data_IF_687697054942
#
_entry.id   IF_687697054942
#
_cell.length_a   1.000
_cell.length_b   1.000
_cell.length_c   1.000
_cell.angle_alpha   90.00
_cell.angle_beta   90.00
_cell.angle_gamma   90.00
#
_symmetry.space_group_name_H-M   'P 1'
#
loop_
_entity.id
_entity.type
_entity.pdbx_description
1 polymer ?
#
# COMPACT_ATOMS: atom_id res chain seq x y z
N UNK A 1 54.67 -16.56 -11.50
CA UNK A 1 53.78 -16.78 -12.83
C UNK A 1 55.03 -15.90 -13.66
N UNK A 2 55.40 -14.78 -13.93
CA UNK A 2 56.09 -14.33 -14.74
C UNK A 2 57.99 -15.08 -14.83
N UNK A 3 58.22 -15.18 -13.81
CA UNK A 3 59.51 -15.70 -13.26
C UNK A 3 59.06 -17.48 -13.73
N UNK A 4 58.43 -18.09 -13.67
CA UNK A 4 58.19 -19.25 -14.37
C UNK A 4 57.84 -19.16 -15.77
N UNK A 5 57.00 -18.20 -16.67
CA UNK A 5 56.98 -18.41 -18.08
C UNK A 5 58.43 -17.94 -18.47
N UNK A 6 59.22 -17.33 -17.67
CA UNK A 6 60.63 -16.62 -18.45
C UNK A 6 61.90 -17.99 -18.49
N UNK A 7 61.36 -19.14 -17.96
CA UNK A 7 61.98 -20.50 -17.33
C UNK A 7 61.36 -21.33 -18.21
N UNK A 8 60.40 -21.47 -18.95
CA UNK A 8 59.54 -22.65 -19.54
C UNK A 8 60.60 -22.71 -21.12
N UNK A 9 61.26 -23.82 -21.83
CA UNK A 9 61.89 -23.65 -23.04
C UNK A 9 60.97 -23.39 -24.06
N UNK A 10 61.55 -22.56 -24.66
CA UNK A 10 61.10 -22.09 -26.20
C UNK A 10 61.56 -23.23 -26.96
N UNK A 11 60.55 -24.14 -26.62
CA UNK A 11 60.40 -25.23 -27.46
C UNK A 11 60.38 -24.78 -28.91
N UNK A 12 61.55 -24.80 -29.99
CA UNK A 12 61.25 -24.06 -30.97
C UNK A 12 60.78 -25.36 -32.16
N UNK A 13 59.85 -25.87 -31.51
CA UNK A 13 59.24 -27.30 -32.81
C UNK A 13 57.91 -27.76 -32.77
N UNK A 14 56.87 -26.63 -32.46
CA UNK A 14 55.44 -27.04 -32.46
C UNK A 14 54.86 -25.75 -32.18
N UNK A 15 54.31 -24.92 -32.85
CA UNK A 15 53.54 -23.75 -32.90
C UNK A 15 52.27 -24.30 -32.19
N UNK A 16 51.28 -25.43 -32.57
CA UNK A 16 50.32 -25.72 -31.85
C UNK A 16 50.55 -26.47 -30.33
N UNK A 17 51.65 -26.64 -29.96
CA UNK A 17 51.76 -27.07 -27.97
C UNK A 17 52.15 -26.05 -27.66
N UNK A 18 52.86 -24.80 -28.15
CA UNK A 18 53.11 -23.23 -27.53
C UNK A 18 51.52 -22.98 -27.09
N UNK A 19 50.57 -22.43 -28.01
CA UNK A 19 49.66 -22.09 -27.95
C UNK A 19 48.75 -22.87 -26.87
N UNK A 20 48.26 -24.22 -27.02
CA UNK A 20 47.88 -24.88 -26.18
C UNK A 20 48.72 -24.73 -24.94
N UNK A 21 49.91 -24.40 -24.41
CA UNK A 21 50.35 -24.94 -23.07
C UNK A 21 50.58 -22.99 -22.91
N UNK A 22 50.41 -22.43 -23.57
CA UNK A 22 50.55 -20.73 -23.17
C UNK A 22 48.53 -20.55 -22.31
N UNK A 23 47.93 -21.21 -23.76
CA UNK A 23 46.35 -20.98 -22.75
C UNK A 23 46.45 -21.81 -21.26
N UNK A 24 46.82 -23.00 -21.48
CA UNK A 24 46.54 -23.50 -20.24
C UNK A 24 47.02 -22.53 -19.12
N UNK A 25 48.37 -22.04 -19.48
CA UNK A 25 48.82 -21.11 -18.25
C UNK A 25 47.84 -19.91 -18.22
N UNK A 26 47.59 -19.20 -19.10
CA UNK A 26 46.63 -17.92 -18.50
C UNK A 26 45.35 -18.28 -17.82
N UNK A 27 44.92 -19.84 -18.48
CA UNK A 27 43.82 -20.10 -17.34
C UNK A 27 44.20 -20.44 -15.99
N UNK A 28 45.21 -21.22 -15.83
CA UNK A 28 46.09 -21.55 -14.19
C UNK A 28 45.98 -19.88 -13.69
N UNK A 29 46.75 -19.01 -14.31
CA UNK A 29 46.86 -17.46 -13.89
C UNK A 29 45.07 -16.97 -13.63
N UNK A 30 44.36 -17.03 -14.24
CA UNK A 30 43.05 -16.21 -13.84
C UNK A 30 42.38 -17.09 -12.82
N UNK A 31 42.09 -18.32 -12.46
CA UNK A 31 42.49 -19.50 -11.42
C UNK A 31 42.97 -19.26 -9.88
N UNK A 32 44.20 -18.71 -9.81
CA UNK A 32 44.89 -18.60 -9.04
C UNK A 32 44.84 -17.21 -8.72
N UNK A 33 44.36 -15.76 -9.28
CA UNK A 33 44.62 -14.82 -8.82
C UNK A 33 42.72 -14.56 -8.72
N UNK A 34 41.70 -15.55 -9.10
CA UNK A 34 40.67 -15.87 -8.57
C UNK A 34 40.57 -16.34 -7.31
N UNK A 35 41.50 -17.65 -6.80
CA UNK A 35 41.42 -17.55 -5.65
C UNK A 35 41.94 -16.65 -4.69
N UNK A 36 42.86 -15.80 -5.17
CA UNK A 36 43.36 -14.75 -4.11
C UNK A 36 42.37 -13.79 -4.32
N UNK A 37 41.23 -12.94 -4.66
CA UNK A 37 40.47 -13.16 -4.67
C UNK A 37 39.33 -13.12 -3.79
N UNK A 38 38.90 -14.10 -4.12
CA UNK A 38 37.89 -15.12 -3.92
C UNK A 38 38.27 -15.45 -1.63
N UNK A 39 39.71 -15.69 -1.49
CA UNK A 39 39.80 -15.71 -0.02
C UNK A 39 40.08 -14.13 0.35
N UNK A 40 40.38 -13.06 -0.34
CA UNK A 40 40.07 -11.36 0.41
C UNK A 40 38.79 -11.56 0.25
N UNK A 41 38.35 -11.99 -0.03
CA UNK A 41 36.43 -11.81 0.14
C UNK A 41 36.06 -12.98 1.64
N UNK A 42 37.10 -13.84 2.23
CA UNK A 42 36.77 -14.61 3.44
C UNK A 42 35.58 -15.65 2.49
N UNK A 43 36.05 -15.98 1.33
CA UNK A 43 35.10 -17.27 1.19
C UNK A 43 36.12 -18.18 0.07
N UNK A 44 37.36 -18.85 0.88
CA UNK A 44 38.67 -19.31 0.05
C UNK A 44 37.92 -20.76 -0.53
N UNK A 45 38.60 -21.20 -1.83
CA UNK A 45 38.10 -22.33 -2.34
C UNK A 45 39.24 -22.85 -2.55
N UNK A 46 39.09 -24.38 -3.01
CA UNK A 46 40.24 -24.79 -3.52
C UNK A 46 40.26 -24.80 -5.10
N UNK A 47 41.64 -25.55 -5.86
CA UNK A 47 41.55 -25.48 -6.96
C UNK A 47 40.73 -26.18 -7.81
N UNK A 48 40.36 -27.11 -7.36
CA UNK A 48 39.27 -27.98 -8.05
C UNK A 48 37.90 -27.48 -8.23
N UNK A 49 37.54 -26.37 -7.29
CA UNK A 49 36.24 -25.85 -7.54
C UNK A 49 36.23 -25.17 -8.78
N UNK A 50 37.47 -24.19 -9.22
CA UNK A 50 37.48 -23.53 -10.72
C UNK A 50 37.20 -24.81 -11.82
N UNK A 51 38.35 -25.49 -11.62
CA UNK A 51 37.83 -26.63 -12.89
C UNK A 51 36.78 -27.25 -12.85
N UNK A 52 36.10 -27.54 -11.20
CA UNK A 52 34.90 -27.79 -11.51
C UNK A 52 33.29 -26.82 -12.03
N UNK A 53 33.62 -25.61 -11.78
CA UNK A 53 33.23 -24.22 -12.09
C UNK A 53 31.93 -24.44 -13.31
N UNK A 54 32.45 -24.36 -14.71
CA UNK A 54 31.69 -25.15 -15.74
C UNK A 54 30.35 -25.77 -15.50
N UNK A 55 30.36 -27.44 -14.68
CA UNK A 55 29.76 -27.79 -14.92
C UNK A 55 28.49 -27.62 -13.61
N UNK A 56 29.12 -26.65 -12.75
CA UNK A 56 28.21 -26.15 -11.06
C UNK A 56 28.25 -24.44 -11.34
N UNK A 57 27.09 -23.55 -12.57
CA UNK A 57 27.00 -22.74 -12.71
C UNK A 57 26.23 -22.49 -11.36
N UNK A 58 25.11 -22.85 -11.02
CA UNK A 58 24.36 -22.82 -9.99
C UNK A 58 25.23 -22.65 -8.49
N UNK A 59 26.24 -23.00 -8.31
CA UNK A 59 27.29 -22.95 -7.33
C UNK A 59 28.17 -21.68 -6.99
N UNK A 60 28.72 -21.49 -8.22
CA UNK A 60 29.18 -20.30 -8.91
C UNK A 60 28.67 -18.93 -8.69
N UNK A 61 26.86 -19.20 -9.22
CA UNK A 61 26.11 -18.07 -8.59
C UNK A 61 26.09 -17.76 -7.01
N UNK A 62 26.22 -18.58 -6.10
CA UNK A 62 26.47 -18.91 -4.44
C UNK A 62 27.02 -17.85 -4.07
N UNK A 63 28.58 -18.48 -5.14
CA UNK A 63 29.52 -18.25 -4.26
C UNK A 63 30.10 -16.39 -4.69
N UNK A 64 29.29 -15.93 -5.89
CA UNK A 64 29.43 -14.71 -6.32
C UNK A 64 28.39 -13.99 -5.25
N UNK A 65 26.77 -14.62 -4.87
CA UNK A 65 26.17 -13.95 -3.82
C UNK A 65 26.93 -13.49 -2.50
N UNK A 66 27.93 -14.71 -1.90
CA UNK A 66 28.45 -15.11 -0.71
C UNK A 66 29.80 -13.77 -0.07
N UNK A 67 29.95 -13.53 -1.50
CA UNK A 67 31.27 -12.82 -1.20
C UNK A 67 30.65 -11.15 -1.21
N UNK A 68 29.25 -10.58 -1.79
CA UNK A 68 28.84 -9.55 -2.20
C UNK A 68 28.26 -9.66 -0.27
N UNK A 69 27.34 -10.76 0.00
CA UNK A 69 26.61 -10.68 1.27
C UNK A 69 27.98 -10.74 2.50
N UNK A 70 29.21 -10.73 2.31
CA UNK A 70 30.00 -10.70 3.41
C UNK A 70 30.86 -9.63 3.27
N UNK A 71 31.09 -8.91 2.15
CA UNK A 71 31.08 -7.78 1.77
C UNK A 71 30.93 -6.52 2.61
N UNK A 72 29.70 -6.12 2.64
CA UNK A 72 28.41 -5.68 3.03
C UNK A 72 28.27 -5.94 4.16
N UNK A 73 28.95 -6.82 5.28
CA UNK A 73 28.63 -7.18 6.56
C UNK A 73 29.90 -6.72 7.48
N UNK A 74 31.27 -6.39 6.78
CA UNK A 74 32.16 -5.86 6.84
C UNK A 74 31.96 -4.48 7.58
N UNK A 75 32.25 -4.46 8.68
CA UNK A 75 32.62 -2.95 9.54
C UNK A 75 33.90 -2.59 9.55
N UNK A 76 34.48 -1.03 9.51
CA UNK A 76 32.93 0.12 9.21
C UNK A 76 32.38 -0.08 7.89
N UNK A 77 31.32 0.73 7.11
CA UNK A 77 30.44 0.72 5.68
C UNK A 77 31.32 0.87 5.23
N UNK A 78 31.42 0.55 3.77
CA UNK A 78 32.22 0.80 2.61
C UNK A 78 32.26 1.79 1.90
N UNK A 79 33.06 2.70 1.53
CA UNK A 79 33.84 3.50 0.72
C UNK A 79 33.27 3.55 -0.62
N UNK A 80 32.69 4.39 -1.28
CA UNK A 80 32.51 4.58 -2.59
C UNK A 80 33.84 3.75 -3.66
N UNK A 81 34.93 4.16 -3.45
CA UNK A 81 35.96 3.80 -3.78
C UNK A 81 36.50 2.15 -3.27
N UNK A 82 35.93 1.56 -2.67
CA UNK A 82 35.66 0.24 -2.01
C UNK A 82 34.80 -0.62 -2.58
N UNK A 83 33.89 -0.05 -3.26
CA UNK A 83 32.74 -0.31 -4.41
C UNK A 83 32.73 -0.51 -5.54
N UNK A 84 33.72 0.47 -5.69
CA UNK A 84 34.42 0.43 -7.22
C UNK A 84 35.38 -0.98 -7.59
N UNK A 85 36.43 -0.95 -6.42
CA UNK A 85 36.94 -2.09 -6.63
C UNK A 85 36.41 -3.26 -6.74
N UNK A 86 35.47 -3.39 -5.54
CA UNK A 86 34.81 -5.09 -5.57
C UNK A 86 33.99 -5.08 -7.22
N UNK A 87 33.64 -4.09 -7.28
CA UNK A 87 33.04 -4.02 -9.01
C UNK A 87 33.99 -4.75 -10.21
N UNK A 88 35.20 -3.81 -9.99
CA UNK A 88 36.63 -4.39 -11.51
C UNK A 88 36.67 -5.71 -10.80
N UNK A 89 36.57 -6.23 -9.14
CA UNK A 89 37.16 -7.60 -8.69
C UNK A 89 36.09 -9.01 -9.33
N UNK A 90 34.93 -8.56 -9.25
CA UNK A 90 33.77 -9.01 -9.77
C UNK A 90 33.84 -9.60 -11.70
N UNK A 91 34.21 -8.23 -12.25
CA UNK A 91 34.60 -8.54 -13.66
C UNK A 91 35.14 -9.33 -13.73
N UNK A 92 36.77 -8.88 -13.19
CA UNK A 92 37.67 -9.66 -13.37
C UNK A 92 37.70 -11.22 -12.80
N UNK A 93 36.79 -11.52 -12.21
CA UNK A 93 36.73 -12.64 -11.97
C UNK A 93 35.58 -13.43 -12.99
N UNK A 94 34.48 -12.53 -13.59
CA UNK A 94 33.72 -13.47 -14.68
C UNK A 94 34.40 -13.58 -16.14
N UNK A 95 35.31 -12.80 -16.63
CA UNK A 95 36.25 -12.07 -17.44
C UNK A 95 37.78 -13.76 -17.45
N UNK A 96 38.34 -13.56 -16.46
CA UNK A 96 38.80 -14.85 -16.23
C UNK A 96 38.88 -16.17 -15.86
N UNK A 97 37.83 -16.31 -15.20
CA UNK A 97 37.37 -17.74 -14.54
C UNK A 97 35.95 -18.25 -14.72
N UNK A 98 34.83 -17.19 -14.54
CA UNK A 98 33.51 -17.65 -15.01
C UNK A 98 33.02 -17.08 -16.26
N UNK A 99 33.76 -17.36 -17.89
CA UNK A 99 32.92 -16.60 -18.46
C UNK A 99 31.71 -16.61 -19.35
N UNK A 100 31.23 -17.87 -18.57
CA UNK A 100 29.61 -18.88 -18.58
C UNK A 100 29.01 -17.80 -17.66
N UNK A 101 29.46 -17.02 -16.98
CA UNK A 101 28.30 -16.11 -16.29
C UNK A 101 28.04 -15.14 -17.52
N UNK A 102 26.77 -14.23 -17.46
CA UNK A 102 26.65 -13.20 -18.24
C UNK A 102 26.78 -12.02 -17.43
N UNK A 103 27.62 -11.29 -18.40
CA UNK A 103 27.80 -9.43 -17.34
C UNK A 103 26.45 -8.77 -16.86
N UNK A 104 25.36 -8.92 -17.84
CA UNK A 104 24.19 -8.12 -17.18
C UNK A 104 24.04 -9.23 -15.90
N UNK A 105 24.21 -10.61 -15.89
CA UNK A 105 23.63 -11.11 -14.41
C UNK A 105 24.65 -10.51 -13.22
N UNK A 106 25.95 -10.30 -13.62
CA UNK A 106 27.04 -9.88 -12.65
C UNK A 106 26.71 -8.48 -12.36
N UNK A 107 26.37 -7.77 -13.02
CA UNK A 107 25.76 -6.14 -12.91
C UNK A 107 24.13 -6.05 -12.14
N UNK A 108 23.55 -7.36 -12.39
CA UNK A 108 21.78 -7.18 -11.75
C UNK A 108 22.26 -7.72 -9.85
N UNK A 109 23.34 -8.82 -9.95
CA UNK A 109 23.82 -9.24 -8.30
C UNK A 109 24.69 -8.09 -7.46
N UNK A 110 25.85 -7.29 -8.28
CA UNK A 110 25.82 -5.92 -7.48
C UNK A 110 24.92 -5.01 -7.24
N UNK A 111 24.31 -4.71 -8.11
CA UNK A 111 22.96 -3.74 -7.96
C UNK A 111 22.06 -4.13 -6.79
N UNK A 112 21.94 -5.71 -6.48
CA UNK A 112 21.24 -6.10 -5.37
C UNK A 112 22.21 -5.86 -4.00
N UNK A 113 23.48 -6.12 -4.66
CA UNK A 113 24.70 -5.57 -3.36
C UNK A 113 24.68 -4.09 -2.66
N UNK A 114 24.77 -3.27 -3.67
CA UNK A 114 24.77 -1.68 -3.43
C UNK A 114 23.16 -0.94 -2.82
N UNK A 115 22.36 -2.22 -3.21
CA UNK A 115 20.68 -1.78 -2.20
C UNK A 115 20.81 -2.05 -0.98
N UNK A 116 21.28 -3.03 -0.91
CA UNK A 116 20.97 -3.69 0.37
C UNK A 116 22.20 -3.21 1.01
N UNK A 117 23.22 -2.92 1.06
CA UNK A 117 24.21 -1.66 1.62
C UNK A 117 23.72 0.04 2.24
N UNK A 118 22.62 0.05 0.96
CA UNK A 118 22.18 1.65 1.54
C UNK A 118 22.96 2.46 0.76
N UNK A 119 23.64 1.90 -0.25
CA UNK A 119 24.05 3.07 -1.28
C UNK A 119 23.53 3.24 -2.35
N UNK A 120 22.11 4.57 -2.41
CA UNK A 120 21.65 4.38 -3.31
C UNK A 120 21.99 5.31 -4.59
N UNK A 121 22.69 6.38 -3.79
CA UNK A 121 23.14 7.66 -5.03
C UNK A 121 24.44 6.48 -6.24
N UNK A 122 24.95 5.70 -5.45
CA UNK A 122 26.06 4.62 -6.49
C UNK A 122 25.18 3.99 -7.40
N UNK A 123 23.81 3.35 -6.78
CA UNK A 123 23.27 2.19 -7.28
C UNK A 123 22.52 2.93 -8.74
N UNK A 124 22.18 3.98 -8.48
CA UNK A 124 21.14 4.62 -9.68
C UNK A 124 22.24 4.50 -10.60
N UNK A 125 23.42 4.96 -10.78
CA UNK A 125 24.65 5.09 -11.51
C UNK A 125 24.48 4.02 -12.18
N UNK A 126 24.90 2.59 -11.45
CA UNK A 126 25.53 1.36 -12.39
C UNK A 126 23.46 0.78 -12.64
N UNK A 127 22.46 1.29 -12.24
CA UNK A 127 21.72 0.65 -12.86
C UNK A 127 21.21 1.31 -14.59
N UNK A 128 21.32 2.31 -14.12
CA UNK A 128 21.60 3.39 -15.69
C UNK A 128 22.55 2.36 -16.03
N UNK A 129 23.11 1.27 -16.52
CA UNK A 129 24.06 0.86 -17.17
C UNK A 129 25.61 1.32 -17.25
N UNK A 130 26.68 0.30 -17.38
CA UNK A 130 27.68 0.87 -17.27
C UNK A 130 28.09 0.93 -19.24
N UNK A 131 29.42 1.41 -19.15
CA UNK A 131 29.90 1.45 -20.98
C UNK A 131 29.97 0.13 -21.38
N UNK A 132 29.79 -0.53 -20.26
CA UNK A 132 29.82 -2.20 -21.15
C UNK A 132 28.76 -2.64 -21.38
N UNK A 133 27.82 -2.52 -19.97
CA UNK A 133 26.69 -3.47 -20.16
C UNK A 133 25.33 -2.42 -19.85
N UNK A 134 24.41 -2.18 -20.32
CA UNK A 134 23.35 -2.03 -19.96
C UNK A 134 22.12 -2.84 -19.19
N UNK A 135 21.21 -1.82 -18.33
CA UNK A 135 20.37 -2.66 -17.60
C UNK A 135 18.86 -2.49 -18.39
N UNK A 136 17.89 -3.21 -18.91
CA UNK A 136 16.54 -2.86 -19.61
C UNK A 136 16.11 -2.08 -17.98
N UNK A 137 15.10 -0.99 -18.74
CA UNK A 137 14.50 -0.07 -17.76
C UNK A 137 13.54 -0.87 -16.45
N UNK A 138 12.81 -2.00 -17.50
CA UNK A 138 11.66 -2.73 -16.70
C UNK A 138 12.59 -3.94 -15.78
N UNK A 139 14.09 -4.38 -15.79
CA UNK A 139 14.76 -4.76 -14.99
C UNK A 139 14.85 -4.39 -14.08
N UNK A 140 15.67 -3.11 -14.24
CA UNK A 140 16.39 -2.34 -13.22
C UNK A 140 15.04 -1.83 -11.95
N UNK A 141 13.81 -1.40 -12.43
CA UNK A 141 12.72 -1.22 -12.00
C UNK A 141 12.20 -2.55 -11.55
N UNK A 142 12.24 -3.45 -11.82
CA UNK A 142 11.87 -4.55 -10.82
C UNK A 142 13.08 -5.16 -9.90
N UNK A 143 14.04 -4.60 -9.98
CA UNK A 143 15.29 -4.85 -8.90
C UNK A 143 15.13 -3.81 -7.88
N UNK A 144 14.90 -2.53 -7.61
CA UNK A 144 14.58 -1.62 -7.08
C UNK A 144 13.13 -1.98 -6.67
N UNK A 145 12.34 -2.37 -6.93
CA UNK A 145 10.89 -2.29 -6.37
C UNK A 145 11.22 -4.14 -5.27
N UNK A 146 11.84 -5.05 -5.99
CA UNK A 146 11.91 -6.02 -5.32
C UNK A 146 12.83 -5.39 -3.34
N UNK A 147 13.82 -4.71 -4.11
CA UNK A 147 14.62 -4.56 -2.90
C UNK A 147 13.45 -3.74 -1.70
N UNK A 148 13.10 -2.90 -2.62
CA UNK A 148 12.17 -1.58 -1.39
C UNK A 148 10.99 -2.56 -0.66
N UNK A 149 10.84 -3.76 -1.47
CA UNK A 149 9.66 -4.95 -0.72
C UNK A 149 10.28 -5.28 0.22
N UNK A 150 11.89 -5.55 0.10
CA UNK A 150 12.31 -6.84 1.42
C UNK A 150 12.66 -5.84 2.57
N UNK A 151 13.19 -4.37 2.15
CA UNK A 151 13.43 -3.39 3.26
C UNK A 151 12.41 -3.28 3.94
N UNK A 152 10.69 -2.69 2.90
CA UNK A 152 9.43 -2.54 3.85
C UNK A 152 9.44 -3.71 4.45
N UNK A 153 9.24 -5.08 4.44
CA UNK A 153 9.05 -6.03 5.49
C UNK A 153 10.11 -6.01 6.01
N UNK A 154 10.97 -5.89 6.32
CA UNK A 154 12.15 -6.26 7.41
C UNK A 154 11.85 -5.16 8.49
N UNK A 155 11.19 -3.92 8.77
CA UNK A 155 10.51 -3.07 9.07
C UNK A 155 9.88 -3.63 10.54
N UNK A 156 10.33 -3.52 11.93
CA UNK A 156 9.91 -4.42 13.18
C UNK A 156 8.80 -3.17 13.88
N UNK A 157 9.00 -2.05 13.45
CA UNK A 157 8.42 -0.59 13.96
C UNK A 157 8.14 0.38 13.11
N UNK A 158 6.54 1.19 12.92
CA UNK A 158 6.60 2.14 11.97
C UNK A 158 7.39 3.40 12.45
N UNK A 159 8.28 3.50 12.92
CA UNK A 159 8.85 4.66 13.02
C UNK A 159 10.45 4.44 12.74
N UNK A 160 10.58 3.61 11.98
CA UNK A 160 11.82 2.50 11.81
C UNK A 160 12.84 3.32 10.12
N UNK A 161 13.82 3.89 10.29
CA UNK A 161 14.81 4.30 9.72
C UNK A 161 14.37 3.65 7.66
N UNK A 162 14.35 2.26 7.73
CA UNK A 162 13.73 1.42 6.87
C UNK A 162 12.90 1.75 5.79
N UNK A 163 11.82 2.26 6.47
CA UNK A 163 10.86 3.38 5.55
C UNK A 163 11.03 4.33 4.87
N UNK A 164 12.02 5.02 5.38
CA UNK A 164 12.37 6.65 4.88
C UNK A 164 13.15 5.80 3.37
N UNK A 165 13.78 4.73 4.13
CA UNK A 165 15.18 4.54 2.98
C UNK A 165 13.97 3.40 1.96
N UNK A 166 13.00 2.73 2.19
CA UNK A 166 12.16 2.23 1.16
C UNK A 166 11.58 3.57 0.43
N UNK A 167 11.31 4.14 0.15
CA UNK A 167 10.70 5.37 -0.31
C UNK A 167 11.59 6.05 -0.59
N UNK A 168 12.96 6.20 -0.52
CA UNK A 168 14.50 6.39 -1.24
C UNK A 168 14.31 5.94 -2.34
N UNK A 169 14.40 4.08 -2.24
CA UNK A 169 14.63 3.28 -3.22
C UNK A 169 13.40 3.87 -4.29
N UNK A 170 12.51 3.88 -3.95
CA UNK A 170 11.14 4.29 -5.17
C UNK A 170 11.16 5.54 -5.59
N UNK A 171 12.06 6.72 -5.32
CA UNK A 171 12.27 7.46 -5.85
C UNK A 171 13.53 7.77 -6.92
N UNK A 172 14.28 6.53 -7.21
CA UNK A 172 14.92 5.94 -8.12
C UNK A 172 14.14 6.07 -9.61
N UNK A 173 13.00 5.93 -9.60
CA UNK A 173 12.13 5.76 -10.79
C UNK A 173 10.68 5.78 -10.59
N UNK A 174 10.18 7.32 -10.38
CA UNK A 174 9.55 8.00 -9.98
C UNK A 174 8.43 8.03 -11.28
N UNK A 175 8.32 7.53 -12.43
CA UNK A 175 7.99 7.71 -13.84
C UNK A 175 6.86 6.39 -13.70
N UNK A 176 6.83 5.22 -12.91
CA UNK A 176 6.41 4.15 -12.79
C UNK A 176 4.94 3.83 -12.47
N UNK A 177 4.10 3.36 -13.08
CA UNK A 177 2.92 3.11 -12.50
C UNK A 177 3.08 2.27 -10.96
N UNK A 178 3.96 1.10 -11.18
CA UNK A 178 4.17 0.20 -10.24
C UNK A 178 5.25 0.36 -9.20
N UNK A 179 6.22 1.45 -9.42
CA UNK A 179 7.05 2.17 -8.35
C UNK A 179 5.98 2.59 -7.59
N UNK A 180 4.83 3.78 -8.43
CA UNK A 180 3.52 4.43 -7.77
C UNK A 180 2.53 3.49 -6.72
N UNK A 181 2.17 2.69 -7.22
CA UNK A 181 1.60 1.86 -6.36
C UNK A 181 1.58 1.38 -5.04
N UNK A 182 3.44 1.20 -5.18
CA UNK A 182 4.16 0.65 -3.70
C UNK A 182 4.28 1.91 -3.03
N UNK A 183 4.89 2.92 -3.57
CA UNK A 183 4.49 4.03 -2.76
C UNK A 183 3.46 4.36 -1.82
N UNK A 184 2.43 4.61 -2.63
CA UNK A 184 1.23 4.92 -2.10
C UNK A 184 1.03 3.98 -0.89
N UNK A 185 0.78 2.77 -0.92
CA UNK A 185 1.12 1.42 -0.06
C UNK A 185 1.47 1.86 0.52
N UNK A 186 3.40 2.24 1.33
CA UNK A 186 3.76 2.93 2.18
C UNK A 186 3.69 3.92 3.02
N UNK A 187 2.65 5.52 2.23
CA UNK A 187 2.19 6.43 2.59
C UNK A 187 1.12 5.95 2.83
N UNK A 188 -0.15 5.25 2.58
CA UNK A 188 -1.12 4.45 3.63
C UNK A 188 -0.91 4.14 5.10
N UNK A 189 -0.01 3.15 5.09
CA UNK A 189 0.46 2.51 6.38
C UNK A 189 1.46 3.48 7.02
N UNK A 190 1.97 3.88 6.62
CA UNK A 190 3.11 5.07 8.22
C UNK A 190 2.39 6.27 8.00
N UNK A 191 2.14 7.06 7.01
CA UNK A 191 1.63 7.97 7.15
C UNK A 191 0.11 8.13 7.84
N UNK A 192 -0.91 7.71 6.88
CA UNK A 192 -2.50 8.36 6.83
C UNK A 192 -2.76 7.28 7.86
N UNK A 193 -2.43 5.65 8.03
CA UNK A 193 -3.46 4.71 8.97
C UNK A 193 -3.05 5.46 10.37
N UNK A 194 -1.93 5.64 11.00
CA UNK A 194 -1.26 5.72 12.16
C UNK A 194 -1.73 7.15 12.39
N UNK A 195 -2.08 8.28 11.57
CA UNK A 195 -2.97 9.35 12.01
C UNK A 195 -4.60 9.17 12.64
N UNK A 196 -5.33 8.12 11.66
CA UNK A 196 -6.35 7.34 12.27
C UNK A 196 -6.46 6.38 13.34
N UNK A 197 -5.58 6.44 14.05
CA UNK A 197 -4.94 5.71 15.10
C UNK A 197 -5.22 3.71 14.85
N UNK A 198 -4.52 3.52 14.14
CA UNK A 198 -4.28 2.26 13.19
C UNK A 198 -3.09 2.28 13.15
N UNK A 199 -2.34 1.13 13.68
CA UNK A 199 -0.73 0.92 13.48
C UNK A 199 -0.94 -0.74 12.86
N UNK A 200 -0.67 -0.87 11.59
CA UNK A 200 -0.36 -2.13 10.91
C UNK A 200 1.24 -2.41 10.74
N UNK A 201 1.77 -3.16 11.52
CA UNK A 201 3.07 -3.47 10.79
C UNK A 201 3.59 -4.05 9.24
N UNK A 202 4.36 -3.59 8.34
CA UNK A 202 4.26 -4.63 7.01
C UNK A 202 4.03 -5.96 6.86
N UNK A 203 4.81 -6.79 8.21
CA UNK A 203 4.50 -8.25 8.42
C UNK A 203 2.82 -8.77 8.74
N UNK A 204 2.13 -7.82 9.29
CA UNK A 204 0.63 -7.79 9.23
C UNK A 204 0.13 -7.77 8.26
N UNK A 205 0.19 -6.14 7.61
CA UNK A 205 -0.09 -6.24 6.11
C UNK A 205 0.06 -7.50 5.16
N UNK A 206 0.85 -7.95 4.94
CA UNK A 206 1.24 -8.95 4.28
C UNK A 206 0.00 -9.93 4.29
N UNK A 207 -0.53 -10.32 5.65
CA UNK A 207 -1.52 -11.67 5.81
C UNK A 207 -2.78 -11.52 5.60
N UNK A 208 -2.83 -9.71 5.27
CA UNK A 208 -4.20 -9.44 4.59
C UNK A 208 -4.09 -9.42 2.81
N UNK A 209 -5.49 -10.41 3.09
CA UNK A 209 -5.62 -10.55 1.18
C UNK A 209 -6.46 -9.80 0.65
N UNK A 210 -7.39 -8.92 1.65
CA UNK A 210 -8.59 -8.03 1.05
C UNK A 210 -8.09 -7.23 2.06
N UNK A 211 -7.66 -5.77 1.00
CA UNK A 211 -6.86 -4.07 1.58
C UNK A 211 -8.78 -3.44 2.37
N UNK A 212 -10.02 -4.03 1.90
CA UNK A 212 -11.05 -3.73 2.58
C UNK A 212 -11.09 -4.00 3.95
N UNK A 213 -10.53 -5.28 4.68
CA UNK A 213 -10.36 -5.52 5.92
C UNK A 213 -9.72 -4.21 6.49
N UNK A 214 -8.26 -3.78 6.14
CA UNK A 214 -8.12 -2.60 7.17
C UNK A 214 -9.03 -1.66 6.80
N UNK A 215 -9.51 -1.21 5.77
CA UNK A 215 -10.24 0.00 5.72
C UNK A 215 -11.79 -0.66 6.69
N UNK A 216 -12.31 -1.59 7.17
CA UNK A 216 -12.90 -1.83 8.09
C UNK A 216 -12.46 -1.91 9.72
N UNK A 217 -11.20 -2.40 9.73
CA UNK A 217 -10.70 -2.27 10.99
C UNK A 217 -10.56 -0.65 11.19
N UNK A 218 -10.29 0.23 10.60
CA UNK A 218 -10.33 1.63 10.67
C UNK A 218 -11.65 2.26 11.24
N UNK A 219 -12.70 2.10 10.38
CA UNK A 219 -13.68 2.41 10.71
C UNK A 219 -14.51 1.84 12.35
N UNK A 220 -13.98 0.89 12.31
CA UNK A 220 -14.66 0.37 13.34
C UNK A 220 -13.77 0.63 15.31
N UNK A 221 -12.69 1.25 14.27
CA UNK A 221 -11.68 2.02 15.94
C UNK A 221 -12.74 2.86 16.66
N UNK A 222 -12.61 2.79 17.81
CA UNK A 222 -13.02 3.71 18.88
C UNK A 222 -12.97 5.19 18.99
N UNK A 223 -11.94 5.65 18.42
CA UNK A 223 -11.36 6.82 17.37
C UNK A 223 -12.25 7.40 16.87
N UNK A 224 -13.65 7.19 16.37
CA UNK A 224 -14.37 7.84 15.47
C UNK A 224 -13.99 8.25 14.38
N UNK A 225 -13.30 7.26 13.64
CA UNK A 225 -12.34 7.64 12.21
C UNK A 225 -13.52 7.28 11.33
N UNK A 226 -14.71 7.11 10.96
CA UNK A 226 -16.06 7.36 10.14
C UNK A 226 -16.67 8.97 9.95
N UNK A 227 -16.13 9.50 10.90
CA UNK A 227 -16.02 11.21 10.50
C UNK A 227 -15.45 11.72 9.49
N UNK A 228 -13.76 11.34 9.31
CA UNK A 228 -13.10 11.39 8.30
C UNK A 228 -13.10 10.81 7.01
N UNK A 229 -14.75 11.09 6.03
CA UNK A 229 -14.68 10.55 5.25
C UNK A 229 -13.52 10.55 3.76
N UNK A 230 -13.16 11.70 3.91
CA UNK A 230 -12.43 11.94 2.68
C UNK A 230 -10.78 11.35 3.17
N UNK A 231 -10.29 11.41 4.32
CA UNK A 231 -9.17 10.34 4.67
C UNK A 231 -8.77 9.59 4.50
N UNK A 232 -10.77 8.15 4.92
CA UNK A 232 -10.55 7.04 4.59
C UNK A 232 -10.80 6.56 3.44
N UNK A 233 -11.44 7.29 2.49
CA UNK A 233 -11.65 7.07 0.72
C UNK A 233 -10.27 7.30 0.65
N UNK A 234 -9.23 8.32 1.07
CA UNK A 234 -7.72 8.23 0.43
C UNK A 234 -7.50 7.36 0.76
N UNK A 235 -6.93 6.62 2.08
CA UNK A 235 -6.21 5.20 2.82
C UNK A 235 -7.28 4.30 1.65
N UNK A 236 -8.45 4.16 1.18
CA UNK A 236 -8.40 3.16 0.41
C UNK A 236 -8.28 3.27 -1.42
N UNK A 237 -8.47 4.02 -1.53
CA UNK A 237 -7.61 4.76 -3.06
C UNK A 237 -5.95 3.75 -2.82
N UNK A 238 -5.07 4.51 -1.71
CA UNK A 238 -3.66 3.97 -2.04
C UNK A 238 -3.62 2.51 -1.44
N UNK A 239 -4.78 1.93 -0.86
CA UNK A 239 -4.56 0.64 -0.63
C UNK A 239 -4.71 0.13 -1.94
N UNK A 240 -5.11 0.32 -3.15
CA UNK A 240 -5.34 -0.12 -4.26
C UNK A 240 -6.71 -0.25 -4.36
N UNK A 241 -7.82 0.26 -4.04
CA UNK A 241 -9.18 0.14 -3.66
C UNK A 241 -9.72 1.33 -4.83
N UNK A 242 -9.67 1.26 -6.63
CA UNK A 242 -9.56 1.64 -7.22
C UNK A 242 -10.67 1.59 -8.34
N UNK A 243 -11.34 0.45 -7.71
CA UNK A 243 -12.69 0.28 -9.00
C UNK A 243 -13.43 1.13 -8.71
N UNK A 244 -14.52 1.08 -9.92
CA UNK A 244 -15.44 1.99 -9.75
C UNK A 244 -16.76 1.13 -8.95
N UNK A 245 -16.28 -0.04 -8.23
CA UNK A 245 -17.67 -0.68 -7.01
C UNK A 245 -16.52 -0.57 -6.05
N UNK A 246 -15.35 -0.35 -6.03
CA UNK A 246 -14.47 -0.49 -4.56
C UNK A 246 -14.68 1.19 -3.45
N UNK A 247 -15.11 2.52 -4.61
CA UNK A 247 -15.24 3.25 -3.30
C UNK A 247 -16.57 3.28 -3.16
N UNK A 248 -17.99 3.10 -3.79
CA UNK A 248 -19.13 3.16 -3.05
C UNK A 248 -19.04 1.75 -2.38
N UNK A 249 -18.38 0.84 -1.94
CA UNK A 249 -18.35 -0.18 -1.36
C UNK A 249 -17.78 0.33 0.29
N UNK A 250 -16.61 1.38 -0.15
CA UNK A 250 -15.83 1.88 0.73
C UNK A 250 -17.04 2.97 1.92
N UNK A 251 -17.29 3.83 1.06
CA UNK A 251 -18.30 4.77 1.11
C UNK A 251 -19.84 4.23 2.46
N UNK A 252 -20.11 2.71 1.61
CA UNK A 252 -21.24 2.13 2.29
C UNK A 252 -20.98 1.52 3.65
N UNK A 253 -19.35 0.88 3.57
CA UNK A 253 -18.76 0.56 4.76
C UNK A 253 -18.85 1.41 6.05
N UNK A 254 -18.61 2.89 5.58
CA UNK A 254 -18.32 4.08 7.07
C UNK A 254 -19.53 4.34 6.79
N UNK A 255 -20.80 4.75 6.01
CA UNK A 255 -22.67 4.80 6.66
C UNK A 255 -22.69 3.93 7.16
N UNK A 256 -22.37 2.29 6.80
CA UNK A 256 -23.10 1.63 7.93
C UNK A 256 -22.45 1.64 9.75
N UNK A 257 -21.14 1.71 9.49
CA UNK A 257 -20.64 1.91 11.20
C UNK A 257 -21.07 3.02 12.14
N UNK A 258 -21.24 4.39 11.21
CA UNK A 258 -21.96 5.61 11.27
C UNK A 258 -23.12 5.13 12.16
N UNK A 259 -24.14 4.30 11.24
CA UNK A 259 -25.52 3.94 11.79
C UNK A 259 -25.31 3.31 12.93
N UNK A 260 -24.85 1.79 13.14
CA UNK A 260 -24.29 0.72 14.04
C UNK A 260 -23.83 1.77 15.31
N UNK A 261 -23.31 2.69 15.28
CA UNK A 261 -21.99 3.83 16.20
C UNK A 261 -23.71 4.60 17.09
N UNK A 262 -24.71 5.15 16.37
CA UNK A 262 -26.00 5.32 16.81
C UNK A 262 -25.70 7.04 17.09
N UNK A 263 -24.89 7.84 16.73
CA UNK A 263 -24.86 8.91 15.96
C UNK A 263 -25.83 9.45 15.57
N UNK A 264 -26.82 10.97 16.27
CA UNK A 264 -27.74 11.83 16.13
C UNK A 264 -27.06 12.30 14.50
N UNK A 265 -26.14 12.46 14.27
CA UNK A 265 -25.40 13.12 13.45
C UNK A 265 -25.80 12.44 11.40
N UNK A 266 -26.25 11.74 11.20
CA UNK A 266 -26.35 10.81 10.13
C UNK A 266 -27.48 11.22 9.67
N UNK A 267 -29.01 11.80 10.34
CA UNK A 267 -29.57 12.28 10.39
C UNK A 267 -29.91 13.73 9.85
N UNK A 268 -28.64 14.27 10.15
CA UNK A 268 -28.12 15.77 9.84
C UNK A 268 -27.35 15.62 8.62
N UNK A 269 -26.70 14.58 7.80
CA UNK A 269 -25.94 14.67 7.07
C UNK A 269 -26.47 14.23 5.61
N UNK A 270 -28.29 13.23 5.84
CA UNK A 270 -29.03 13.09 4.84
C UNK A 270 -29.32 14.44 4.86
N UNK A 271 -29.94 15.14 6.03
CA UNK A 271 -31.21 16.14 6.16
C UNK A 271 -30.08 17.08 5.00
N UNK A 272 -28.55 17.68 5.18
CA UNK A 272 -28.22 18.07 4.60
C UNK A 272 -27.81 18.61 3.27
N UNK A 273 -27.82 16.96 2.34
CA UNK A 273 -27.71 16.35 0.98
C UNK A 273 -29.22 16.88 0.40
N UNK A 274 -29.97 16.80 0.88
CA UNK A 274 -31.73 17.23 0.79
C UNK A 274 -31.72 18.49 1.49
N UNK A 275 -31.23 19.49 1.26
CA UNK A 275 -31.27 21.29 1.79
C UNK A 275 -30.18 21.96 0.74
N UNK A 276 -29.47 21.10 -0.10
CA UNK A 276 -28.34 21.95 -1.00
C UNK A 276 -28.95 22.15 -2.15
N UNK A 277 -28.80 23.36 -2.73
CA UNK A 277 -29.28 23.88 -4.21
C UNK A 277 -29.35 23.60 -5.11
N UNK A 278 -29.33 21.85 -5.36
CA UNK A 278 -29.18 20.88 -6.73
C UNK A 278 -30.12 20.11 -6.82
N UNK A 279 -31.18 20.45 -5.96
CA UNK A 279 -32.66 19.92 -5.83
C UNK A 279 -33.68 20.69 -6.45
N UNK A 280 -33.49 22.03 -6.57
CA UNK A 280 -34.46 22.95 -7.54
C UNK A 280 -34.84 22.73 -8.30
N UNK A 281 -33.86 22.17 -9.43
CA UNK A 281 -33.57 22.00 -10.86
C UNK A 281 -33.67 20.26 -11.41
N UNK A 282 -33.60 19.39 -10.56
CA UNK A 282 -33.79 18.18 -10.73
C UNK A 282 -35.14 17.63 -10.89
N UNK A 283 -34.80 16.57 -12.41
CA UNK A 283 -36.52 16.40 -13.00
C UNK A 283 -36.89 14.93 -11.95
N UNK A 284 -38.56 15.30 -11.29
CA UNK A 284 -39.04 14.47 -10.66
C UNK A 284 -38.81 13.11 -10.33
N UNK A 285 -38.56 12.20 -11.08
CA UNK A 285 -37.90 10.65 -11.38
C UNK A 285 -36.69 10.32 -10.57
N UNK A 286 -35.84 11.47 -10.52
CA UNK A 286 -34.36 11.65 -9.80
C UNK A 286 -35.07 11.79 -8.51
N UNK A 287 -35.27 12.80 -8.56
CA UNK A 287 -36.53 13.24 -6.71
C UNK A 287 -36.74 12.42 -6.26
N UNK A 288 -37.47 11.14 -7.03
CA UNK A 288 -38.59 10.36 -6.50
C UNK A 288 -37.00 8.61 -6.02
N UNK A 289 -36.22 8.83 -7.19
CA UNK A 289 -35.21 7.83 -6.89
C UNK A 289 -34.41 8.75 -5.07
N UNK A 290 -33.75 9.41 -4.91
CA UNK A 290 -33.07 9.71 -4.00
C UNK A 290 -33.98 9.85 -3.26
N UNK A 291 -35.24 10.50 -2.87
CA UNK A 291 -35.90 9.43 -1.21
C UNK A 291 -36.05 8.78 -1.74
N UNK A 292 -36.69 7.63 -2.43
CA UNK A 292 -36.31 5.94 -2.82
C UNK A 292 -35.13 5.61 -2.22
N UNK A 293 -34.35 6.22 -2.28
CA UNK A 293 -32.82 6.24 -1.07
C UNK A 293 -33.04 6.16 0.12
N UNK A 294 -34.11 7.23 0.79
CA UNK A 294 -34.58 7.29 1.97
C UNK A 294 -35.10 6.18 2.23
N UNK A 295 -35.82 5.18 1.54
CA UNK A 295 -36.56 4.03 1.78
C UNK A 295 -35.20 2.95 1.71
N UNK A 296 -34.26 3.18 1.18
CA UNK A 296 -33.10 2.00 1.38
C UNK A 296 -32.17 1.61 2.33
N UNK A 297 -32.58 2.73 3.14
CA UNK A 297 -31.34 3.35 4.69
C UNK A 297 -31.69 1.97 5.88
N UNK A 298 -33.29 1.55 5.41
CA UNK A 298 -33.87 0.88 6.36
C UNK A 298 -33.28 -0.56 6.36
N UNK A 299 -32.16 -0.77 5.17
CA UNK A 299 -31.95 -2.45 4.70
C UNK A 299 -30.89 -2.34 4.89
N UNK A 300 -30.06 -2.58 5.81
CA UNK A 300 -28.67 -3.38 6.26
C UNK A 300 -28.64 -4.39 7.20
N UNK A 301 -28.44 -5.74 7.60
CA UNK A 301 -27.11 -5.81 6.77
C UNK A 301 -27.21 -7.72 6.42
N UNK A 302 -26.98 -7.98 5.36
CA UNK A 302 -26.70 -9.33 4.87
C UNK A 302 -25.78 -9.95 5.67
N UNK A 303 -26.14 -10.90 6.64
CA UNK A 303 -25.36 -12.06 6.70
C UNK A 303 -26.27 -13.57 7.28
N UNK A 304 -26.91 -14.17 7.15
CA UNK A 304 -28.21 -15.15 7.88
C UNK A 304 -29.33 -14.44 8.26
N UNK A 305 -30.35 -13.80 7.27
CA UNK A 305 -31.80 -13.93 6.83
C UNK A 305 -32.44 -13.86 7.93
N UNK A 306 -32.21 -13.95 9.53
CA UNK A 306 -33.02 -14.14 10.81
C UNK A 306 -32.91 -12.59 11.28
N UNK A 307 -32.54 -12.14 11.36
CA UNK A 307 -32.46 -10.71 11.50
C UNK A 307 -34.03 -9.61 10.93
N UNK A 308 -33.38 -9.32 9.99
CA UNK A 308 -34.22 -8.78 8.77
C UNK A 308 -36.11 -9.38 9.33
N UNK A 309 -36.24 -10.34 8.80
CA UNK A 309 -37.51 -10.81 9.02
C UNK A 309 -37.80 -10.82 10.91
N UNK A 310 -37.11 -10.31 11.81
CA UNK A 310 -36.92 -10.09 13.19
C UNK A 310 -37.71 -8.74 13.39
N UNK A 311 -36.94 -7.96 13.08
CA UNK A 311 -37.65 -6.43 12.21
C UNK A 311 -38.52 -5.93 11.45
N UNK A 312 -38.84 -6.70 10.63
CA UNK A 312 -40.19 -6.85 9.78
C UNK A 312 -41.41 -7.00 10.96
N UNK A 313 -41.09 -8.28 11.46
CA UNK A 313 -41.66 -8.82 12.63
C UNK A 313 -42.05 -7.60 13.76
N UNK A 314 -41.33 -6.87 14.18
CA UNK A 314 -41.60 -6.06 15.00
C UNK A 314 -42.04 -5.09 14.30
N UNK A 315 -42.00 -4.42 13.26
CA UNK A 315 -42.20 -3.36 12.17
C UNK A 315 -44.41 -3.64 12.17
N UNK A 316 -44.20 -4.97 11.71
CA UNK A 316 -45.31 -5.74 11.73
C UNK A 316 -46.19 -5.71 12.85
N UNK A 317 -45.92 -6.37 13.66
CA UNK A 317 -46.71 -6.97 15.10
C UNK A 317 -46.76 -6.05 16.13
N UNK A 318 -45.44 -5.44 16.49
CA UNK A 318 -45.61 -3.94 17.51
C UNK A 318 -46.50 -2.88 17.02
N UNK A 319 -46.33 -2.01 18.23
CA UNK A 319 -47.75 -0.94 17.61
C UNK A 319 -46.34 0.25 17.49
N UNK A 320 -46.41 1.59 16.75
CA UNK A 320 -45.74 2.51 16.15
C UNK A 320 -45.10 3.44 17.67
N UNK A 321 -43.88 3.76 17.48
CA UNK A 321 -43.45 4.74 18.47
C UNK A 321 -43.98 5.52 18.49
N UNK A 322 -43.91 6.04 19.25
CA UNK A 322 -44.51 7.61 19.66
C UNK A 322 -43.43 8.29 20.82
N UNK A 323 -43.10 9.67 20.34
CA UNK A 323 -42.64 10.92 21.42
C UNK A 323 -42.78 10.47 22.83
N UNK A 324 -41.74 10.65 23.49
CA UNK A 324 -42.31 10.56 25.11
C UNK A 324 -42.80 12.05 25.07
N UNK A 325 -43.61 11.88 25.67
CA UNK A 325 -44.83 13.29 26.13
C UNK A 325 -44.05 13.86 27.69
N UNK A 326 -43.46 13.49 28.30
CA UNK A 326 -42.53 14.20 28.90
C UNK A 326 -41.80 14.80 28.39
N UNK A 327 -41.26 14.94 27.29
CA UNK A 327 -40.29 15.73 26.52
C UNK A 327 -40.71 16.74 25.33
N UNK A 328 -42.00 16.50 24.70
CA UNK A 328 -42.74 17.50 23.79
C UNK A 328 -43.55 17.70 24.02
N UNK A 329 -44.19 18.69 23.33
CA UNK A 329 -45.35 19.23 22.94
C UNK A 329 -46.76 18.43 22.72
N UNK A 330 -47.71 18.31 23.30
CA UNK A 330 -48.68 17.32 23.17
C UNK A 330 -49.37 17.47 21.61
N UNK A 331 -48.91 18.70 21.10
CA UNK A 331 -49.00 18.80 19.20
C UNK A 331 -48.15 17.86 18.57
N UNK A 332 -46.96 18.11 18.90
CA UNK A 332 -45.60 17.20 18.14
C UNK A 332 -45.67 15.65 18.76
N UNK A 333 -46.30 15.39 19.69
CA UNK A 333 -46.22 13.93 19.99
C UNK A 333 -47.74 13.74 19.09
N UNK A 334 -48.66 14.24 18.71
CA UNK A 334 -49.88 14.06 17.86
C UNK A 334 -49.52 14.02 16.77
N UNK A 335 -48.49 14.90 16.26
CA UNK A 335 -47.48 14.72 14.54
C UNK A 335 -47.18 13.42 14.17
N UNK A 336 -46.16 12.87 15.24
CA UNK A 336 -45.67 11.90 15.42
C UNK A 336 -46.29 10.64 15.36
N UNK A 337 -47.40 10.85 15.83
CA UNK A 337 -48.47 9.47 16.23
C UNK A 337 -48.95 9.77 14.74
N UNK A 338 -49.69 10.72 14.33
CA UNK A 338 -50.47 10.78 13.10
C UNK A 338 -49.26 10.45 11.79
N UNK A 339 -48.32 10.53 11.83
CA UNK A 339 -47.00 10.56 10.67
C UNK A 339 -46.70 8.79 11.05
N UNK A 340 -46.29 7.88 11.67
CA UNK A 340 -46.33 6.85 12.06
C UNK A 340 -47.26 5.67 11.97
N UNK A 341 -48.53 6.50 11.85
CA UNK A 341 -49.63 5.69 11.85
C UNK A 341 -49.32 4.42 10.84
N UNK A 342 -49.48 2.81 11.06
CA UNK A 342 -49.33 1.80 10.59
C UNK A 342 -50.89 1.08 9.15
N UNK A 343 -51.83 1.42 9.91
CA UNK A 343 -52.99 1.51 9.31
C UNK A 343 -53.31 2.23 8.45
N UNK A 344 -53.48 2.23 7.13
CA UNK A 344 -53.22 2.62 6.11
C UNK A 344 -54.70 3.76 5.64
N UNK A 345 -56.00 3.03 6.44
CA UNK A 345 -57.23 3.97 6.54
C UNK A 345 -56.74 5.02 7.39
N UNK A 346 -55.83 5.11 8.34
CA UNK A 346 -55.96 6.20 9.35
C UNK A 346 -55.55 7.10 9.42
N UNK A 347 -54.11 6.72 8.02
CA UNK A 347 -52.82 7.16 7.89
C UNK A 347 -53.55 8.51 7.00
N UNK A 348 -52.99 9.91 7.88
CA UNK A 348 -53.01 11.18 6.80
C UNK A 348 -52.10 11.17 5.54
N UNK A 349 -53.07 11.90 5.22
CA UNK A 349 -51.88 12.00 3.61
C UNK A 349 -51.40 13.09 4.06
N UNK A 350 -50.42 13.46 3.39
CA UNK A 350 -49.52 14.67 3.22
C UNK A 350 -49.86 15.64 3.13
N UNK A 351 -51.02 16.32 2.79
CA UNK A 351 -51.82 17.45 2.81
C UNK A 351 -52.43 17.60 4.11
N UNK A 352 -53.07 16.70 4.65
CA UNK A 352 -53.96 16.74 6.14
C UNK A 352 -52.22 16.66 7.12
N UNK A 353 -51.31 16.07 6.89
CA UNK A 353 -50.48 15.85 7.93
C UNK A 353 -49.64 17.62 7.98
N UNK A 354 -50.27 18.77 6.14
CA UNK A 354 -49.28 19.76 7.02
C UNK A 354 -50.42 20.75 7.20
N UNK A 355 -51.72 20.46 7.56
CA UNK A 355 -52.79 21.27 8.00
C UNK A 355 -52.37 20.81 9.60
N UNK A 356 -51.97 19.92 10.19
CA UNK A 356 -51.96 19.95 11.56
C UNK A 356 -51.28 20.47 12.77
N UNK A 357 -51.92 21.36 13.69
CA UNK A 357 -51.83 21.98 14.34
C UNK A 357 -50.29 22.51 14.84
N UNK A 358 -49.62 21.41 14.81
CA UNK A 358 -48.14 21.54 15.14
C UNK A 358 -47.33 22.51 14.01
N UNK A 359 -47.57 21.73 12.55
CA UNK A 359 -47.18 22.54 11.55
C UNK A 359 -47.13 24.19 11.80
N UNK A 360 -48.57 25.13 11.88
CA UNK A 360 -48.79 26.00 11.74
C UNK A 360 -48.58 26.83 13.22
N UNK A 361 -48.20 26.01 14.24
CA UNK A 361 -48.53 26.46 15.62
C UNK A 361 -47.14 27.73 16.07
N UNK A 362 -45.91 27.40 15.28
CA UNK A 362 -45.11 28.96 15.17
C UNK A 362 -45.00 29.75 14.18
N UNK A 363 -46.20 29.57 13.07
CA UNK A 363 -46.16 30.67 11.98
C UNK A 363 -46.15 32.24 12.65
N UNK A 364 -46.51 32.11 13.50
CA UNK A 364 -46.98 33.78 14.07
C UNK A 364 -45.14 33.86 15.10
N UNK A 365 -44.22 32.87 15.62
CA UNK A 365 -43.18 33.58 16.14
C UNK A 365 -42.21 33.32 15.00
N UNK A 366 -41.40 34.72 15.38
CA UNK A 366 -40.26 34.83 14.76
C UNK A 366 -39.08 33.93 14.90
N UNK A 367 -39.37 32.65 15.02
CA UNK A 367 -37.93 31.76 14.99
C UNK A 367 -36.94 31.95 14.48
N UNK A 368 -36.28 32.73 14.34
CA UNK A 368 -35.14 32.67 13.83
C UNK A 368 -34.15 31.75 13.58
N UNK A 369 -34.41 31.31 12.68
CA UNK A 369 -33.58 29.65 12.46
C UNK A 369 -32.02 30.01 12.29
N UNK A 370 -31.92 31.10 11.61
CA UNK A 370 -30.58 31.64 11.05
C UNK A 370 -29.90 32.03 11.92
N UNK A 371 -30.57 32.99 13.40
CA UNK A 371 -29.64 33.04 14.55
C UNK A 371 -29.26 31.84 15.68
N UNK A 372 -30.31 30.83 15.24
CA UNK A 372 -30.56 29.72 16.20
C UNK A 372 -29.35 28.71 16.11
N UNK A 373 -28.86 28.49 14.00
CA UNK A 373 -27.97 27.29 13.66
C UNK A 373 -26.37 28.50 13.88
N UNK A 374 -26.40 30.10 13.77
CA UNK A 374 -25.41 30.68 13.86
C UNK A 374 -24.64 30.46 15.77
N UNK A 375 -25.96 30.59 16.87
CA UNK A 375 -25.64 30.48 17.99
C UNK A 375 -25.24 29.16 18.67
N UNK A 376 -26.11 28.40 18.24
CA UNK A 376 -25.30 26.91 18.30
C UNK A 376 -24.83 26.27 17.77
N UNK A 377 -23.64 27.17 16.58
CA UNK A 377 -22.58 26.39 15.96
C UNK A 377 -23.30 25.89 14.75
N UNK A 378 -22.61 25.87 13.39
CA UNK A 378 -22.82 24.57 12.84
C UNK A 378 -22.87 23.20 13.35
N UNK A 379 -23.46 22.32 13.32
CA UNK A 379 -23.34 21.08 13.41
C UNK A 379 -22.19 20.70 12.96
N UNK A 380 -21.38 20.88 11.82
CA UNK A 380 -20.55 21.10 11.80
C UNK A 380 -19.39 22.00 12.11
N UNK A 381 -19.53 22.84 13.00
CA UNK A 381 -18.63 24.35 13.66
C UNK A 381 -18.16 23.77 14.95
N UNK A 382 -18.23 22.28 15.08
CA UNK A 382 -17.44 21.66 16.23
C UNK A 382 -16.97 20.27 15.94
N UNK A 383 -16.41 20.49 14.25
CA UNK A 383 -15.14 20.02 13.69
C UNK A 383 -14.17 20.22 13.89
#
# INVERSE_FOLDING_TARGET
MAAILSKLPQMHNGAIQDESLERRLRVAEGHIEAGRLLAFYQVPKPLKFFLEAQSNEKGVKLIIRLILSKFIRRQPGRSDSEWANMWRDMQYLREKTFPFLDLEYILIEFCRGLLKAGKFSLARNYLKGTSFVSLASEKAENLVTQAAREYFFSASSISCSEFWKAKEFLNLYPSSANVKAKEDIIDALIVKLPNLGVNILPMQFRQIKDPMEIVKMEITNPTRAYFHVEELVEVARLLSLRSADDVPAVEEAIAREAAVSGHSNIWDLCAAIARGPVLEHMEVDSRKQLWGGFHICHQIKVKDGKVYLSLLKLIVDKPPPSAPSEQFSPEFCSFISAYLQKDSGNRLSVQELLELPFISMYDDQHVDLSAYFSKAGSPLATL
#
